data_IF_924914632728
#
_entry.id   IF_924914632728
#
_cell.length_a   1.000
_cell.length_b   1.000
_cell.length_c   1.000
_cell.angle_alpha   90.00
_cell.angle_beta   90.00
_cell.angle_gamma   90.00
#
_symmetry.space_group_name_H-M   'P 1'
#
loop_
_entity.id
_entity.type
_entity.pdbx_description
1 polymer ?
#
# COMPACT_ATOMS: atom_id res chain seq x y z
N UNK A 1 6.92 -18.65 -6.67
CA UNK A 1 6.42 -18.56 -5.40
C UNK A 1 5.95 -17.22 -5.18
N UNK A 2 7.05 -15.85 -5.19
CA UNK A 2 6.74 -14.99 -5.67
C UNK A 2 5.54 -13.89 -6.44
N UNK A 3 6.10 -14.47 -7.51
CA UNK A 3 4.89 -13.82 -9.05
C UNK A 3 3.59 -14.48 -8.84
N UNK A 4 3.17 -15.92 -7.97
CA UNK A 4 1.86 -16.16 -7.59
C UNK A 4 1.31 -15.32 -6.60
N UNK A 5 1.97 -14.71 -5.59
CA UNK A 5 1.58 -13.94 -4.32
C UNK A 5 1.18 -12.84 -5.51
N UNK A 6 1.96 -11.98 -6.11
CA UNK A 6 1.89 -11.17 -6.91
C UNK A 6 0.48 -11.18 -8.01
N UNK A 7 0.02 -11.84 -8.20
CA UNK A 7 -0.82 -12.57 -9.41
C UNK A 7 -2.41 -12.82 -8.84
N UNK A 8 -1.77 -13.09 -7.17
CA UNK A 8 -3.28 -13.42 -6.56
C UNK A 8 -3.81 -12.84 -6.02
N UNK A 9 -2.74 -11.28 -5.69
CA UNK A 9 -3.53 -10.46 -4.60
C UNK A 9 -4.68 -9.62 -5.34
N UNK A 10 -5.09 -8.86 -4.51
CA UNK A 10 -6.23 -8.09 -5.41
C UNK A 10 -5.91 -7.28 -6.55
N UNK A 11 -4.91 -6.05 -6.28
CA UNK A 11 -4.30 -5.60 -6.98
C UNK A 11 -4.03 -5.94 -8.50
N UNK A 12 -3.66 -7.19 -8.53
CA UNK A 12 -3.15 -7.33 -9.97
C UNK A 12 -3.94 -8.60 -10.59
N UNK A 13 -5.25 -9.40 -9.64
CA UNK A 13 -6.17 -10.28 -10.00
C UNK A 13 -6.79 -9.61 -11.28
N UNK A 14 -6.74 -10.69 -12.24
CA UNK A 14 -7.62 -10.39 -13.26
C UNK A 14 -6.50 -9.66 -14.66
N UNK A 15 -5.52 -9.29 -14.41
CA UNK A 15 -4.85 -8.56 -15.39
C UNK A 15 -4.15 -9.61 -16.19
N UNK A 16 -4.43 -9.67 -17.36
CA UNK A 16 -4.12 -10.15 -18.61
C UNK A 16 -2.77 -9.34 -19.10
N UNK A 17 -1.54 -9.47 -18.30
CA UNK A 17 -0.34 -8.67 -18.61
C UNK A 17 0.60 -9.47 -18.02
N UNK A 18 1.87 -9.47 -19.31
CA UNK A 18 2.86 -9.98 -18.35
C UNK A 18 3.09 -9.24 -17.41
N UNK A 19 3.25 -9.52 -15.76
CA UNK A 19 3.88 -9.26 -14.53
C UNK A 19 5.04 -9.59 -14.32
N UNK A 20 5.52 -10.20 -14.77
CA UNK A 20 7.26 -11.57 -14.52
C UNK A 20 8.42 -9.69 -14.25
N UNK A 21 8.41 -9.08 -15.06
CA UNK A 21 9.26 -7.76 -14.82
C UNK A 21 9.25 -7.25 -13.59
N UNK A 22 7.65 -7.27 -13.02
CA UNK A 22 7.94 -6.36 -11.71
C UNK A 22 7.91 -7.57 -10.57
N UNK A 23 8.17 -8.97 -11.14
CA UNK A 23 8.57 -9.82 -10.04
C UNK A 23 10.04 -9.37 -9.73
N UNK A 24 10.82 -9.42 -10.49
CA UNK A 24 12.68 -9.22 -10.68
C UNK A 24 13.09 -8.55 -9.51
N UNK A 25 12.32 -7.46 -9.32
CA UNK A 25 12.52 -6.30 -8.42
C UNK A 25 11.58 -6.74 -7.31
N UNK A 26 10.26 -7.52 -7.19
CA UNK A 26 9.60 -7.18 -5.99
C UNK A 26 10.80 -7.92 -4.82
N UNK A 27 10.48 -7.39 -3.75
CA UNK A 27 10.97 -8.36 -2.12
C UNK A 27 10.13 -8.61 -1.30
N UNK A 28 10.41 -9.84 -1.11
CA UNK A 28 9.23 -10.74 -0.06
C UNK A 28 9.96 -10.16 1.39
N UNK A 29 9.22 -9.46 2.16
CA UNK A 29 9.80 -8.85 3.81
C UNK A 29 8.85 -8.94 4.48
N UNK A 30 9.84 -9.52 5.53
CA UNK A 30 8.91 -9.76 7.39
C UNK A 30 9.60 -8.65 8.17
N UNK A 31 8.26 -8.44 8.73
CA UNK A 31 8.11 -6.91 9.86
C UNK A 31 7.89 -7.77 10.88
N UNK A 32 8.33 -7.04 12.09
CA UNK A 32 8.21 -7.94 13.41
C UNK A 32 7.39 -6.70 14.00
N UNK A 33 6.19 -7.15 15.42
CA UNK A 33 5.85 -6.24 15.63
C UNK A 33 6.50 -5.26 16.10
N UNK A 34 6.23 -3.91 15.73
CA UNK A 34 6.54 -2.53 16.01
C UNK A 34 7.15 -1.75 14.73
N UNK A 35 7.65 -2.87 14.24
CA UNK A 35 8.81 -2.28 13.00
C UNK A 35 7.85 -1.16 12.11
N UNK A 36 9.00 -0.18 11.75
CA UNK A 36 8.72 0.67 11.26
C UNK A 36 8.51 0.11 9.20
N UNK A 37 8.15 0.16 9.04
CA UNK A 37 7.79 -0.03 7.51
C UNK A 37 8.32 1.20 6.74
N UNK A 38 7.98 2.31 6.89
CA UNK A 38 8.41 3.67 6.64
C UNK A 38 7.83 5.45 7.55
N UNK A 39 8.66 5.87 7.48
CA UNK A 39 8.41 7.14 7.93
C UNK A 39 7.56 8.42 6.88
N UNK A 40 6.60 9.36 7.99
CA UNK A 40 6.64 10.25 7.23
C UNK A 40 7.49 11.25 6.54
N UNK A 41 7.08 11.93 5.95
CA UNK A 41 8.37 12.42 4.75
C UNK A 41 9.37 11.75 4.39
N UNK A 42 9.53 10.43 4.42
CA UNK A 42 10.39 9.92 3.81
C UNK A 42 9.91 9.50 2.32
N UNK A 43 10.73 9.43 1.30
CA UNK A 43 10.44 8.92 -0.37
C UNK A 43 9.49 7.78 -0.32
N UNK A 44 8.72 8.33 -0.70
CA UNK A 44 7.35 7.25 -1.58
C UNK A 44 7.71 6.55 -2.84
N UNK A 45 9.29 5.50 -2.84
CA UNK A 45 9.36 5.07 -4.15
C UNK A 45 9.03 3.63 -4.22
N UNK A 46 8.05 3.55 -3.24
CA UNK A 46 7.45 2.17 -3.55
C UNK A 46 6.11 1.53 -3.00
N UNK A 47 6.22 0.49 -2.86
CA UNK A 47 4.50 0.26 -2.55
C UNK A 47 4.23 -0.98 -2.11
N UNK A 48 3.40 -1.65 -0.87
CA UNK A 48 3.38 -3.19 -0.39
C UNK A 48 2.18 -3.97 -0.49
N UNK A 49 2.21 -4.58 -1.04
CA UNK A 49 1.07 -5.95 -0.95
C UNK A 49 1.37 -6.46 0.30
N UNK A 50 0.19 -6.52 1.61
CA UNK A 50 0.04 -7.29 2.61
C UNK A 50 -0.15 -8.75 2.48
N UNK A 51 0.77 -9.53 2.86
CA UNK A 51 0.25 -11.36 2.37
C UNK A 51 0.35 -11.70 3.79
N UNK A 52 0.32 -11.31 5.05
CA UNK A 52 0.02 -11.95 6.09
C UNK A 52 0.20 -10.71 7.61
N UNK A 53 -0.56 -10.69 8.15
CA UNK A 53 -0.13 -9.55 9.41
C UNK A 53 -1.18 -8.38 9.37
N UNK A 54 -0.82 -7.15 9.82
CA UNK A 54 -1.53 -6.04 10.27
C UNK A 54 -0.36 -5.02 10.58
N UNK A 55 -1.15 -3.78 9.83
CA UNK A 55 0.38 -2.97 9.71
C UNK A 55 -0.78 -1.81 10.09
N UNK A 56 -0.41 -0.44 10.63
CA UNK A 56 -1.22 0.50 11.03
C UNK A 56 -0.76 1.20 10.00
N UNK A 57 -1.32 2.51 9.32
CA UNK A 57 -0.97 4.40 9.12
C UNK A 57 -1.31 4.85 10.31
N UNK A 58 -0.24 5.47 10.29
CA UNK A 58 -0.39 6.61 12.13
C UNK A 58 0.15 7.82 11.88
N UNK A 59 -0.78 8.82 12.76
CA UNK A 59 0.47 10.07 12.87
C UNK A 59 1.07 10.30 13.66
N UNK A 60 2.28 10.57 13.97
CA UNK A 60 2.71 10.94 15.19
C UNK A 60 2.58 12.24 15.59
N UNK A 61 1.85 12.76 16.97
CA UNK A 61 1.27 13.78 17.03
C UNK A 61 2.16 14.20 18.68
N UNK A 62 2.91 15.61 18.82
CA UNK A 62 3.43 16.09 20.46
C UNK A 62 2.74 15.93 21.27
N UNK A 63 1.11 15.79 21.15
CA UNK A 63 0.05 16.06 22.54
C UNK A 63 -0.39 15.16 22.62
N UNK A 64 -0.64 13.75 21.47
CA UNK A 64 -1.39 12.71 21.51
C UNK A 64 -1.19 11.51 20.97
N UNK A 65 0.37 11.59 21.33
CA UNK A 65 1.47 10.41 20.88
C UNK A 65 0.45 9.91 19.22
N UNK A 66 0.62 8.69 19.32
CA UNK A 66 0.23 7.97 18.02
C UNK A 66 -1.36 7.92 17.45
N UNK A 67 -1.60 8.22 17.07
CA UNK A 67 -3.27 8.01 16.42
C UNK A 67 -2.90 7.17 15.19
N UNK A 68 -3.92 6.23 15.29
CA UNK A 68 -3.65 5.40 13.97
C UNK A 68 -5.23 5.72 13.35
N UNK A 69 -4.88 5.89 11.77
CA UNK A 69 -5.70 6.36 11.20
C UNK A 69 -6.83 5.29 10.20
N UNK A 70 -5.62 4.38 9.90
CA UNK A 70 -5.97 3.42 9.40
C UNK A 70 -5.00 1.45 10.06
N UNK A 71 -6.21 0.86 10.09
CA UNK A 71 -5.56 -0.45 9.95
C UNK A 71 -5.36 -1.66 8.32
N UNK A 72 -4.35 -1.97 8.08
CA UNK A 72 -4.41 -2.61 6.57
C UNK A 72 -4.20 -4.33 7.30
N UNK A 73 -4.62 -4.88 6.49
CA UNK A 73 -4.61 -5.91 6.48
C UNK A 73 -4.38 -6.91 5.40
N UNK A 74 -4.14 -8.38 5.05
CA UNK A 74 -3.73 -9.24 4.05
C UNK A 74 -5.13 -8.79 3.12
N UNK A 75 -3.83 -9.00 1.57
CA UNK A 75 -4.86 -9.16 0.35
C UNK A 75 -5.12 -7.22 0.36
N UNK A 76 -4.55 -6.00 1.26
CA UNK A 76 -4.67 -4.55 1.02
C UNK A 76 -3.33 -4.46 0.51
N UNK A 77 -3.50 -3.22 -0.14
CA UNK A 77 -2.08 -2.29 -0.54
C UNK A 77 -1.96 -1.18 0.54
N UNK A 78 -0.23 -1.17 0.76
CA UNK A 78 0.26 -0.36 1.61
C UNK A 78 0.86 0.33 0.79
N UNK A 79 0.75 2.04 0.69
CA UNK A 79 1.46 3.00 0.15
C UNK A 79 1.13 3.38 -1.34
N UNK A 80 0.14 4.50 -1.35
CA UNK A 80 -0.31 5.49 -2.57
C UNK A 80 0.04 6.64 -2.97
N UNK A 81 1.08 7.03 -1.96
CA UNK A 81 1.66 8.30 -2.30
C UNK A 81 2.94 8.67 -2.75
N UNK A 82 3.39 7.43 -3.78
CA UNK A 82 4.46 7.79 -5.22
C UNK A 82 3.73 8.08 -6.17
N UNK A 83 1.71 7.96 -6.17
CA UNK A 83 1.20 8.08 -7.54
C UNK A 83 0.97 9.91 -7.34
N UNK A 84 1.34 10.66 -6.60
CA UNK A 84 0.99 11.77 -6.80
C UNK A 84 2.17 12.49 -6.11
N UNK A 85 2.52 13.86 -6.19
CA UNK A 85 3.41 14.89 -5.58
C UNK A 85 3.27 15.13 -4.17
N UNK A 86 4.33 15.31 -3.57
CA UNK A 86 5.38 15.52 -3.81
C UNK A 86 6.22 14.05 -3.61
N UNK A 87 5.64 13.13 -3.84
CA UNK A 87 5.90 11.38 -3.41
C UNK A 87 6.33 11.03 -2.31
N UNK A 88 5.75 11.72 -1.33
CA UNK A 88 6.69 11.73 0.47
C UNK A 88 5.51 10.83 0.88
N UNK A 89 5.71 10.10 1.68
CA UNK A 89 5.04 9.43 2.75
C UNK A 89 4.45 10.24 3.67
N UNK A 90 2.81 10.24 3.49
CA UNK A 90 2.00 11.21 4.39
C UNK A 90 1.43 10.54 5.94
N UNK A 91 1.84 9.28 6.09
CA UNK A 91 1.81 9.03 7.22
C UNK A 91 2.92 8.01 8.07
N UNK A 92 3.41 7.76 8.89
CA UNK A 92 3.96 6.79 9.44
C UNK A 92 3.15 5.15 9.12
N UNK A 93 4.19 4.12 8.55
CA UNK A 93 3.53 3.00 8.60
C UNK A 93 4.51 1.80 9.37
N UNK A 94 3.72 0.82 10.51
CA UNK A 94 3.90 0.52 11.45
C UNK A 94 3.26 -1.31 11.50
N UNK A 95 4.04 -2.30 11.33
CA UNK A 95 3.63 -3.22 11.94
C UNK A 95 2.87 -3.89 13.21
N UNK A 96 1.58 -4.10 13.41
CA UNK A 96 0.68 -3.91 14.36
C UNK A 96 1.50 -5.49 15.17
N UNK A 97 1.60 -6.55 14.40
CA UNK A 97 2.18 -8.15 14.45
C UNK A 97 2.88 -8.28 13.18
N UNK A 98 3.37 -9.53 13.43
CA UNK A 98 4.29 -10.18 12.16
C UNK A 98 3.93 -9.94 10.94
N UNK A 99 4.45 -9.43 10.48
CA UNK A 99 3.41 -8.92 9.18
C UNK A 99 4.44 -8.94 7.87
N UNK A 100 3.75 -9.93 6.69
CA UNK A 100 5.02 -10.51 5.36
C UNK A 100 4.40 -8.83 4.26
N UNK A 101 5.24 -8.47 3.82
CA UNK A 101 5.01 -7.89 2.79
C UNK A 101 5.62 -8.15 1.20
N UNK A 102 4.64 -7.79 0.10
CA UNK A 102 5.85 -7.71 -1.07
C UNK A 102 5.68 -6.72 -1.42
N UNK A 103 7.23 -5.93 -1.25
CA UNK A 103 7.68 -4.49 -1.70
C UNK A 103 7.65 -4.56 -3.53
N UNK A 104 7.61 -3.55 -3.71
CA UNK A 104 7.18 -3.20 -5.44
C UNK A 104 7.86 -1.88 -5.68
N UNK A 105 8.93 -2.03 -6.76
CA UNK A 105 9.21 -0.62 -6.84
C UNK A 105 8.57 0.20 -7.75
N UNK A 106 7.98 1.65 -6.89
CA UNK A 106 6.78 2.55 -8.15
C UNK A 106 7.33 2.93 -9.11
N UNK A 107 8.51 2.93 -9.83
CA UNK A 107 9.31 3.55 -10.78
C UNK A 107 9.29 2.86 -11.78
N UNK A 108 9.36 1.70 -11.44
CA UNK A 108 9.75 0.38 -12.18
C UNK A 108 8.43 0.02 -12.77
N UNK A 109 6.91 0.26 -11.71
CA UNK A 109 5.60 -0.29 -11.97
C UNK A 109 5.19 0.66 -13.10
N UNK A 110 5.94 2.30 -12.61
CA UNK A 110 5.65 3.21 -14.23
C UNK A 110 5.58 3.18 -15.24
N UNK A 111 7.34 2.55 -15.13
CA UNK A 111 7.99 2.96 -16.19
C UNK A 111 7.24 1.48 -17.25
N UNK A 112 7.07 0.58 -16.71
CA UNK A 112 6.04 -0.55 -17.34
C UNK A 112 4.66 0.07 -17.76
N UNK A 113 3.92 0.54 -16.81
CA UNK A 113 2.57 1.69 -17.55
C UNK A 113 2.98 2.22 -18.85
N UNK A 114 4.25 2.34 -18.80
CA UNK A 114 4.34 3.57 -19.77
C UNK A 114 4.30 2.98 -21.61
N UNK A 115 5.40 1.44 -20.96
CA UNK A 115 5.35 0.34 -22.03
C UNK A 115 4.65 -0.16 -22.66
N UNK A 116 3.58 -0.58 -21.72
CA UNK A 116 2.19 -1.16 -22.00
C UNK A 116 1.18 -0.30 -21.31
N UNK A 117 0.19 0.52 -22.06
CA UNK A 117 -0.66 1.65 -21.63
C UNK A 117 -1.87 0.18 -21.08
N UNK A 118 -2.15 -0.94 -21.52
CA UNK A 118 -3.05 -1.96 -20.78
C UNK A 118 -2.88 -1.76 -19.61
N UNK A 119 -2.25 -2.44 -19.17
CA UNK A 119 -1.49 -2.68 -17.76
C UNK A 119 -1.24 -1.28 -17.06
N UNK A 120 -1.01 0.05 -17.78
CA UNK A 120 -1.34 1.17 -17.08
C UNK A 120 -2.76 1.65 -16.56
N UNK A 121 -3.69 1.61 -17.37
CA UNK A 121 -5.24 1.49 -17.42
C UNK A 121 -5.70 0.77 -16.44
N UNK A 122 -5.48 -0.78 -16.15
CA UNK A 122 -5.65 -1.60 -15.18
C UNK A 122 -5.06 -1.36 -13.84
N UNK A 123 -3.94 -1.08 -13.58
CA UNK A 123 -3.34 -0.57 -12.18
C UNK A 123 -4.14 0.64 -11.78
N UNK A 124 -4.03 1.84 -12.77
CA UNK A 124 -4.82 3.00 -11.94
C UNK A 124 -6.14 3.23 -11.96
N UNK A 125 -7.37 1.67 -12.20
CA UNK A 125 -8.46 1.79 -12.02
C UNK A 125 -8.50 0.97 -10.84
N UNK A 126 -7.29 0.16 -10.37
CA UNK A 126 -7.38 -0.63 -9.37
C UNK A 126 -6.93 0.33 -8.14
N UNK A 127 -5.67 1.12 -8.49
CA UNK A 127 -5.42 1.95 -7.43
C UNK A 127 -6.93 3.28 -7.15
N UNK A 128 -7.50 3.66 -7.81
CA UNK A 128 -8.52 4.09 -7.71
C UNK A 128 -9.53 3.98 -6.67
N UNK A 129 -9.79 2.60 -7.07
CA UNK A 129 -10.42 1.71 -6.48
C UNK A 129 -9.94 1.40 -4.53
N UNK A 130 -8.75 1.78 -4.67
CA UNK A 130 -8.02 1.24 -3.40
C UNK A 130 -8.09 2.75 -3.08
N UNK A 131 -8.08 3.99 -3.13
CA UNK A 131 -8.22 5.41 -2.79
C UNK A 131 -9.67 5.33 -2.31
N UNK A 132 -10.62 5.15 -3.21
CA UNK A 132 -12.07 4.93 -2.95
C UNK A 132 -12.52 4.37 -1.11
N UNK A 133 -12.18 3.11 -1.57
CA UNK A 133 -12.26 2.11 0.04
C UNK A 133 -11.63 3.18 0.90
N UNK A 134 -10.48 3.84 1.04
CA UNK A 134 -9.75 4.39 2.07
C UNK A 134 -10.56 5.65 2.33
N UNK A 135 -11.20 6.34 1.54
CA UNK A 135 -12.03 7.20 1.43
C UNK A 135 -13.28 7.11 2.07
N UNK A 136 -14.11 6.44 2.14
CA UNK A 136 -15.35 5.47 2.55
C UNK A 136 -15.09 4.96 3.74
N UNK A 137 -13.90 4.30 3.91
CA UNK A 137 -13.15 4.13 5.37
C UNK A 137 -12.77 5.51 6.58
N UNK A 138 -12.60 6.22 6.26
CA UNK A 138 -12.69 7.58 6.30
C UNK A 138 -13.74 8.10 6.92
N UNK A 139 -14.72 8.18 6.17
CA UNK A 139 -15.92 8.92 6.48
C UNK A 139 -17.01 7.86 7.30
N UNK A 140 -16.95 6.87 7.53
CA UNK A 140 -17.50 6.24 8.18
C UNK A 140 -16.98 6.35 9.94
N UNK A 141 -15.75 6.20 10.02
CA UNK A 141 -15.36 6.11 11.29
C UNK A 141 -15.38 7.99 12.14
N UNK A 142 -15.64 8.88 10.64
CA UNK A 142 -15.93 10.59 11.07
C UNK A 142 -17.69 10.42 11.64
N UNK A 143 -18.67 9.87 11.19
CA UNK A 143 -19.63 9.36 11.13
C UNK A 143 -20.08 9.36 12.74
N UNK A 144 -19.22 7.54 12.65
CA UNK A 144 -19.53 7.01 13.98
C UNK A 144 -19.06 8.09 15.41
N UNK A 145 -17.84 8.81 15.11
CA UNK A 145 -17.32 9.83 16.22
C UNK A 145 -18.25 10.91 16.20
N UNK A 146 -19.59 11.30 15.73
CA UNK A 146 -20.20 12.35 15.54
C UNK A 146 -21.41 12.11 16.11
N UNK A 147 -21.87 10.12 16.19
CA UNK A 147 -23.14 9.63 17.39
C UNK A 147 -22.94 9.41 18.64
N UNK A 148 -21.43 9.73 19.23
CA UNK A 148 -21.06 9.30 20.43
C UNK A 148 -20.93 10.88 21.11
#
# INVERSE_FOLDING_TARGET
MLVEMIKNHALFKDIDADLTPLVEYAKDIIFQKNDFIFHEGEDANSFYLITYGKISLELSTAHRGRIIIQTLGKDEVLGISWLFPPYKWHFDARALELSRVVKLDANLVMRRCEEDNRLGYYLMKRFAGVIMKRLQAVRFQLIEMEEM
#
